data_IF_267439374977
#
_entry.id   IF_267439374977
#
_cell.length_a   1.000
_cell.length_b   1.000
_cell.length_c   1.000
_cell.angle_alpha   90.00
_cell.angle_beta   90.00
_cell.angle_gamma   90.00
#
_symmetry.space_group_name_H-M   'P 1'
#
loop_
_entity.id
_entity.type
_entity.pdbx_description
1 polymer ?
#
# COMPACT_ATOMS: atom_id res chain seq x y z
N UNK A 1 -17.95 4.76 23.50
CA UNK A 1 -16.50 4.17 22.91
C UNK A 1 -16.93 3.62 21.72
N UNK A 2 -17.49 2.52 21.51
CA UNK A 2 -17.78 1.91 20.26
C UNK A 2 -17.84 2.65 19.01
N UNK A 3 -18.67 3.67 19.01
CA UNK A 3 -19.34 4.80 17.90
C UNK A 3 -18.07 5.87 17.74
N UNK A 4 -17.23 6.29 18.63
CA UNK A 4 -16.54 7.33 18.53
C UNK A 4 -15.10 6.54 18.07
N UNK A 5 -14.53 5.37 18.09
CA UNK A 5 -13.76 4.17 17.41
C UNK A 5 -14.41 4.24 16.24
N UNK A 6 -15.52 3.40 16.06
CA UNK A 6 -15.85 3.75 14.25
C UNK A 6 -15.70 4.87 13.86
N UNK A 7 -15.91 5.89 13.51
CA UNK A 7 -15.65 7.32 13.53
C UNK A 7 -14.04 7.36 13.15
N UNK A 8 -13.01 7.43 14.48
CA UNK A 8 -12.01 7.27 14.11
C UNK A 8 -11.19 6.10 13.42
N UNK A 9 -11.84 4.76 13.01
CA UNK A 9 -11.25 4.08 12.27
C UNK A 9 -11.60 4.00 10.31
N UNK A 10 -13.03 5.05 10.66
CA UNK A 10 -13.68 4.90 9.42
C UNK A 10 -12.84 6.04 8.26
N UNK A 11 -11.84 7.23 9.35
CA UNK A 11 -11.29 8.07 8.36
C UNK A 11 -9.57 8.59 9.04
N UNK A 12 -9.03 7.30 9.57
CA UNK A 12 -7.86 6.56 10.01
C UNK A 12 -6.91 7.43 10.57
N UNK A 13 -8.05 8.35 12.04
CA UNK A 13 -7.28 9.20 12.30
C UNK A 13 -7.38 10.74 12.34
N UNK A 14 -8.02 10.95 10.96
CA UNK A 14 -7.69 11.88 10.14
C UNK A 14 -8.45 12.87 10.55
N UNK A 15 -8.36 13.91 11.64
CA UNK A 15 -8.93 14.96 11.92
C UNK A 15 -9.70 16.16 10.70
N UNK A 16 -8.28 15.76 9.73
CA UNK A 16 -8.86 17.12 8.53
C UNK A 16 -9.70 16.30 7.72
N UNK A 17 -10.14 14.90 7.45
CA UNK A 17 -11.09 14.55 6.38
C UNK A 17 -12.41 14.59 7.56
N UNK A 18 -12.11 14.05 8.88
CA UNK A 18 -13.67 14.41 9.66
C UNK A 18 -14.14 15.67 9.61
N UNK A 19 -13.35 17.17 9.36
CA UNK A 19 -13.53 18.28 9.46
C UNK A 19 -14.27 18.25 8.01
N UNK A 20 -14.01 17.64 6.79
CA UNK A 20 -14.25 17.83 5.51
C UNK A 20 -15.39 17.50 5.53
N UNK A 21 -15.83 15.89 6.12
CA UNK A 21 -16.92 15.70 6.28
C UNK A 21 -17.83 15.99 7.56
N UNK A 22 -18.16 17.17 7.54
CA UNK A 22 -18.23 17.56 8.58
C UNK A 22 -18.72 16.81 9.86
N UNK A 23 -18.25 15.67 10.23
CA UNK A 23 -18.08 14.85 11.35
C UNK A 23 -17.37 15.04 12.64
N UNK A 24 -16.28 15.80 12.36
CA UNK A 24 -15.16 16.41 13.33
C UNK A 24 -15.64 17.03 15.12
N UNK A 25 -17.00 17.51 14.91
CA UNK A 25 -17.41 18.22 15.90
C UNK A 25 -18.13 16.97 16.77
N UNK A 26 -18.46 16.08 16.17
CA UNK A 26 -19.47 15.00 16.94
C UNK A 26 -18.26 14.11 17.38
N UNK A 27 -17.01 13.45 16.59
CA UNK A 27 -16.02 13.12 17.26
C UNK A 27 -15.66 14.00 18.52
N UNK A 28 -15.35 14.69 18.47
CA UNK A 28 -14.54 16.15 19.69
C UNK A 28 -15.37 15.96 20.85
N UNK A 29 -17.29 15.33 20.79
CA UNK A 29 -17.84 15.38 21.67
C UNK A 29 -17.44 14.03 22.86
N UNK A 30 -16.73 12.79 22.24
CA UNK A 30 -16.56 11.58 23.21
C UNK A 30 -14.93 12.25 23.57
N UNK A 31 -14.34 13.04 23.81
CA UNK A 31 -12.97 13.44 24.65
C UNK A 31 -12.43 12.81 24.45
N UNK A 32 -12.12 11.57 23.28
CA UNK A 32 -11.03 10.55 23.25
C UNK A 32 -9.90 11.13 23.39
N UNK A 33 -8.67 11.17 24.66
CA UNK A 33 -7.56 11.20 24.67
C UNK A 33 -6.49 10.83 23.55
N UNK A 34 -5.32 11.50 23.68
CA UNK A 34 -4.68 11.15 22.49
C UNK A 34 -3.80 9.63 22.90
N UNK A 35 -3.88 9.42 24.17
CA UNK A 35 -3.10 7.75 24.86
C UNK A 35 -4.24 6.73 23.90
N UNK A 36 -5.66 7.11 23.77
CA UNK A 36 -6.69 6.46 23.37
C UNK A 36 -6.90 5.97 21.80
N UNK A 37 -6.74 7.32 21.00
CA UNK A 37 -6.24 6.94 19.46
C UNK A 37 -5.07 6.63 19.36
N UNK A 38 -4.10 6.60 19.93
CA UNK A 38 -2.49 5.99 20.15
C UNK A 38 -2.93 4.50 20.05
N UNK A 39 -3.66 4.10 20.58
CA UNK A 39 -3.58 2.33 21.49
C UNK A 39 -4.98 2.46 19.88
N UNK A 40 -5.88 2.87 19.59
CA UNK A 40 -6.63 2.82 18.14
C UNK A 40 -5.53 2.02 16.75
N UNK A 41 -4.90 3.45 16.55
CA UNK A 41 -3.77 3.24 15.60
C UNK A 41 -3.10 2.64 15.46
N UNK A 42 -2.48 1.70 16.59
CA UNK A 42 -1.78 0.48 17.06
C UNK A 42 -2.68 -0.70 16.66
N UNK A 43 -4.03 -1.02 16.76
CA UNK A 43 -4.48 -1.93 17.24
C UNK A 43 -5.60 -1.90 15.27
N UNK A 44 -5.43 -0.76 14.29
CA UNK A 44 -5.81 -0.88 13.08
C UNK A 44 -4.52 -1.24 12.09
N UNK A 45 -3.36 -0.77 13.17
CA UNK A 45 -1.99 -2.08 12.55
C UNK A 45 -1.98 -3.34 12.21
N UNK A 46 -2.13 -3.95 13.58
CA UNK A 46 -2.05 -5.64 14.01
C UNK A 46 -3.20 -5.77 13.00
N UNK A 47 -5.02 -5.37 13.32
CA UNK A 47 -5.66 -5.93 12.02
C UNK A 47 -5.72 -5.76 10.59
N UNK A 48 -4.63 -4.61 10.16
CA UNK A 48 -4.19 -4.49 8.76
C UNK A 48 -3.27 -5.95 8.10
N UNK A 49 -2.01 -6.11 9.22
CA UNK A 49 -1.16 -6.95 8.87
C UNK A 49 -1.78 -8.95 9.31
N UNK A 50 -2.75 -8.52 10.01
CA UNK A 50 -3.64 -9.92 10.48
C UNK A 50 -4.68 -10.06 8.46
N UNK A 51 -5.09 -9.37 8.22
CA UNK A 51 -5.94 -9.32 7.06
C UNK A 51 -5.27 -9.51 5.74
N UNK A 52 -3.71 -8.39 5.61
CA UNK A 52 -3.12 -8.98 4.40
C UNK A 52 -3.22 -10.35 3.92
N UNK A 53 -3.79 -10.32 2.26
CA UNK A 53 -3.99 -11.75 1.77
C UNK A 53 -3.61 -11.39 0.32
N UNK A 54 -2.65 -12.55 -0.37
CA UNK A 54 -2.70 -12.38 -1.96
C UNK A 54 -3.98 -11.95 -2.74
N UNK A 55 -4.75 -12.61 -2.77
CA UNK A 55 -6.14 -12.71 -2.85
C UNK A 55 -6.90 -10.98 -3.14
N UNK A 56 -6.67 -10.70 -1.56
CA UNK A 56 -7.22 -9.81 -1.33
C UNK A 56 -6.45 -7.92 -1.63
N UNK A 57 -6.84 -7.35 -2.52
CA UNK A 57 -5.08 -6.13 -3.14
C UNK A 57 -6.12 -4.69 -1.74
N UNK A 58 -6.91 -4.83 -1.39
CA UNK A 58 -7.44 -3.77 -0.85
C UNK A 58 -6.95 -3.96 0.51
N UNK A 59 -6.80 -4.92 1.00
CA UNK A 59 -5.87 -4.93 2.22
C UNK A 59 -4.48 -4.58 2.45
N UNK A 60 -3.85 -4.69 1.27
CA UNK A 60 -2.36 -4.37 1.11
C UNK A 60 -2.09 -3.05 0.94
N UNK A 61 -3.34 -2.29 0.33
CA UNK A 61 -3.50 -1.39 -0.65
C UNK A 61 -3.68 -0.23 1.18
N UNK A 62 -4.38 -0.61 1.57
CA UNK A 62 -4.93 -0.17 2.76
C UNK A 62 -4.05 -0.31 3.73
N UNK A 63 -3.13 -1.05 4.30
CA UNK A 63 -1.97 -1.02 5.18
C UNK A 63 -1.10 -0.07 5.17
N UNK A 64 -0.66 -0.42 3.34
CA UNK A 64 0.00 0.78 2.95
C UNK A 64 -0.25 2.16 2.95
N UNK A 65 -1.05 2.69 3.00
CA UNK A 65 -1.84 3.69 3.20
C UNK A 65 -1.55 3.98 4.45
N UNK A 66 -2.25 3.26 5.40
CA UNK A 66 -2.15 3.04 6.92
C UNK A 66 -0.65 3.89 7.46
N UNK A 67 0.67 3.09 6.78
CA UNK A 67 1.84 3.39 6.80
C UNK A 67 2.36 4.66 6.64
N UNK A 68 1.67 5.14 5.58
CA UNK A 68 2.25 6.53 4.98
C UNK A 68 1.81 7.59 6.26
N UNK A 69 0.33 7.27 6.37
CA UNK A 69 -1.09 8.32 6.84
C UNK A 69 -0.16 9.01 7.51
N UNK A 70 0.39 7.56 8.97
CA UNK A 70 0.50 7.77 10.28
C UNK A 70 2.57 7.77 10.32
N UNK A 71 3.18 8.07 8.89
CA UNK A 71 4.58 8.12 9.09
C UNK A 71 5.10 6.96 9.76
N UNK A 72 4.68 5.44 9.91
CA UNK A 72 5.03 4.35 10.28
C UNK A 72 6.33 3.95 9.68
N UNK A 73 7.88 4.41 10.06
CA UNK A 73 8.84 3.88 9.01
C UNK A 73 8.70 2.51 9.71
N UNK A 74 9.18 2.37 11.08
CA UNK A 74 9.24 1.06 11.66
C UNK A 74 8.73 -0.26 11.19
N UNK A 75 7.58 -0.46 10.60
CA UNK A 75 6.17 -1.27 9.98
C UNK A 75 6.91 -1.28 8.55
N UNK A 76 7.60 -0.59 8.06
CA UNK A 76 8.04 -0.91 6.44
C UNK A 76 8.76 -2.08 5.93
N UNK A 77 9.52 -2.31 6.78
CA UNK A 77 10.30 -3.64 6.52
C UNK A 77 9.15 -5.12 7.12
N UNK A 78 8.66 -4.58 7.92
CA UNK A 78 7.48 -5.62 8.69
C UNK A 78 6.55 -5.65 7.62
N UNK A 79 5.72 -5.23 6.71
CA UNK A 79 5.27 -4.91 5.68
C UNK A 79 5.50 -5.64 4.03
N UNK A 80 7.08 -5.03 4.05
CA UNK A 80 7.73 -6.12 2.93
C UNK A 80 7.56 -7.48 2.90
N UNK A 81 8.29 -7.88 4.35
CA UNK A 81 8.46 -9.22 4.60
C UNK A 81 6.68 -10.19 4.78
N UNK A 82 5.89 -9.39 5.07
CA UNK A 82 4.28 -9.89 5.30
C UNK A 82 3.68 -10.46 3.44
N UNK A 83 3.83 -9.16 2.86
CA UNK A 83 3.57 -9.23 1.37
C UNK A 83 4.15 -10.34 1.00
N UNK A 84 5.61 -10.66 1.08
CA UNK A 84 6.56 -11.39 0.56
C UNK A 84 6.07 -12.99 1.07
N UNK A 85 5.54 -12.95 2.12
CA UNK A 85 5.23 -14.47 2.75
C UNK A 85 4.02 -14.72 2.01
N UNK A 86 3.05 -13.29 1.66
CA UNK A 86 1.58 -13.98 0.55
C UNK A 86 1.98 -14.54 -0.54
N UNK A 87 3.27 -13.71 -1.61
CA UNK A 87 3.35 -13.92 -2.54
C UNK A 87 3.03 -15.93 -2.98
N UNK A 88 2.87 -16.43 -3.43
CA UNK A 88 2.88 -18.12 -4.16
C UNK A 88 2.93 -18.09 -5.46
N UNK A 89 2.48 -19.36 -5.78
CA UNK A 89 1.99 -19.91 -7.31
C UNK A 89 1.28 -19.73 -7.37
N UNK A 90 0.02 -19.13 -7.05
CA UNK A 90 -1.10 -18.60 -7.51
C UNK A 90 -1.09 -17.24 -7.55
N UNK A 91 -0.68 -16.66 -7.05
CA UNK A 91 -0.64 -15.11 -7.37
C UNK A 91 -1.06 -14.81 -8.39
N UNK A 92 -1.40 -14.04 -8.88
CA UNK A 92 -1.47 -13.09 -10.69
C UNK A 92 -0.62 -12.55 -10.69
N UNK A 93 -0.61 -11.70 -12.19
CA UNK A 93 0.38 -11.20 -12.66
C UNK A 93 -0.46 -9.36 -12.79
N UNK A 94 -1.73 -9.48 -12.27
CA UNK A 94 -1.72 -8.22 -11.18
C UNK A 94 -1.84 -7.79 -10.20
N UNK A 95 -1.90 -8.62 -8.99
CA UNK A 95 -1.57 -8.59 -7.91
C UNK A 95 -0.33 -8.56 -7.56
N UNK A 96 0.61 -9.24 -8.47
CA UNK A 96 1.95 -8.58 -8.44
C UNK A 96 2.25 -7.80 -8.41
N UNK A 97 1.74 -7.09 -9.89
CA UNK A 97 2.38 -5.76 -10.16
C UNK A 97 1.58 -4.70 -9.03
N UNK A 98 0.26 -4.57 -8.69
CA UNK A 98 -0.08 -4.12 -7.53
C UNK A 98 0.16 -3.92 -6.18
N UNK A 99 1.26 -5.13 -6.17
CA UNK A 99 2.34 -5.50 -4.45
C UNK A 99 3.15 -4.21 -4.89
N UNK A 100 4.10 -4.75 -5.83
CA UNK A 100 5.11 -4.13 -6.21
C UNK A 100 4.81 -2.45 -6.49
N UNK A 101 3.84 -1.81 -6.88
CA UNK A 101 3.42 -0.59 -7.20
C UNK A 101 3.27 0.15 -5.29
N UNK A 102 2.56 -0.78 -4.95
CA UNK A 102 2.17 -0.39 -3.41
C UNK A 102 3.88 -0.57 -2.46
N UNK A 103 4.64 -1.09 -2.53
CA UNK A 103 6.02 -0.82 -2.02
C UNK A 103 6.84 0.22 -2.37
N UNK A 104 6.82 0.31 -3.66
CA UNK A 104 7.36 0.95 -4.37
C UNK A 104 6.98 2.79 -3.98
N UNK A 105 5.33 2.97 -4.00
CA UNK A 105 4.82 4.06 -3.62
C UNK A 105 5.73 4.33 -2.08
N UNK A 106 5.33 3.31 -1.42
CA UNK A 106 5.55 3.67 0.19
C UNK A 106 7.11 4.19 0.03
N UNK A 107 7.97 3.52 -0.73
CA UNK A 107 9.70 4.19 -0.48
C UNK A 107 9.43 5.18 -1.17
N UNK A 108 8.77 6.03 -2.10
CA UNK A 108 8.93 7.31 -3.05
C UNK A 108 8.05 8.30 -1.81
N UNK A 109 7.11 7.61 -0.98
CA UNK A 109 6.58 8.65 -0.07
C UNK A 109 6.85 8.58 1.48
N UNK A 110 7.48 8.26 1.51
CA UNK A 110 8.42 7.52 3.20
C UNK A 110 9.69 8.63 3.49
N UNK A 111 11.01 8.16 1.91
CA UNK A 111 11.44 8.51 1.47
C UNK A 111 11.51 10.73 1.71
N UNK A 112 10.66 11.06 1.33
CA UNK A 112 10.10 12.50 1.44
C UNK A 112 9.90 13.19 2.90
N UNK A 113 9.05 12.96 3.62
CA UNK A 113 8.96 13.22 5.13
C UNK A 113 10.13 13.31 5.84
N UNK A 114 10.12 13.85 7.25
CA UNK A 114 11.29 14.25 8.01
C UNK A 114 12.12 13.53 8.59
N UNK A 115 10.95 12.48 9.04
CA UNK A 115 11.76 10.72 9.41
C UNK A 115 11.53 10.37 7.92
N UNK A 116 12.96 9.96 7.43
CA UNK A 116 13.34 9.00 6.60
C UNK A 116 13.34 7.61 6.41
N UNK A 117 13.04 6.79 5.75
CA UNK A 117 13.38 5.22 5.62
C UNK A 117 15.17 5.52 5.20
N UNK A 118 15.57 4.38 5.96
CA UNK A 118 17.16 4.46 6.20
C UNK A 118 17.75 3.52 4.36
N UNK A 119 18.91 4.29 4.32
CA UNK A 119 19.42 3.19 3.16
C UNK A 119 18.93 1.87 2.71
N UNK A 120 19.28 0.63 3.74
CA UNK A 120 19.25 -0.30 3.72
C UNK A 120 17.83 -0.33 3.80
N UNK A 121 16.68 0.06 4.44
CA UNK A 121 15.10 -0.28 4.14
C UNK A 121 14.80 0.07 2.14
N UNK A 122 15.33 1.40 2.08
CA UNK A 122 15.49 1.63 0.39
C UNK A 122 15.72 0.81 -0.01
N UNK A 123 17.09 0.23 -0.46
CA UNK A 123 17.57 -1.07 -0.95
C UNK A 123 16.54 -2.38 -0.63
N UNK A 124 16.49 -2.50 0.60
CA UNK A 124 15.52 -3.61 0.57
C UNK A 124 14.17 -3.66 0.16
N UNK A 125 13.46 -2.43 -0.36
CA UNK A 125 12.15 -2.29 -0.87
C UNK A 125 12.31 -2.10 -2.16
N UNK A 126 13.34 -1.60 -3.06
CA UNK A 126 13.86 -1.43 -4.32
C UNK A 126 14.02 -2.87 -4.82
N UNK A 127 14.71 -3.88 -3.61
CA UNK A 127 15.35 -5.51 -3.95
C UNK A 127 13.59 -5.96 -4.27
N UNK A 128 13.30 -5.85 -3.49
CA UNK A 128 11.81 -6.41 -3.38
C UNK A 128 10.89 -6.52 -4.23
N UNK A 129 10.75 -4.90 -4.93
CA UNK A 129 9.95 -4.70 -5.76
C UNK A 129 10.33 -5.02 -7.02
N UNK A 130 11.48 -5.22 -7.54
CA UNK A 130 12.18 -5.93 -8.27
C UNK A 130 12.16 -7.06 -8.81
N UNK A 131 11.99 -8.35 -7.82
CA UNK A 131 11.92 -9.38 -7.50
C UNK A 131 10.31 -9.98 -7.62
N UNK A 132 9.79 -9.04 -7.19
CA UNK A 132 8.19 -9.36 -7.51
C UNK A 132 7.83 -8.82 -9.05
N UNK A 133 8.25 -7.53 -9.68
CA UNK A 133 8.32 -7.10 -10.90
C UNK A 133 8.73 -8.72 -11.91
N UNK A 134 9.61 -9.14 -11.77
CA UNK A 134 10.09 -10.44 -11.98
C UNK A 134 9.11 -11.48 -12.26
N UNK A 135 8.59 -11.55 -11.02
CA UNK A 135 7.63 -12.69 -11.29
C UNK A 135 6.35 -12.54 -11.77
N UNK A 136 6.32 -10.90 -12.17
CA UNK A 136 5.00 -10.48 -12.65
C UNK A 136 4.99 -10.78 -14.15
N UNK A 137 6.55 -10.57 -14.65
CA UNK A 137 6.64 -10.70 -16.46
C UNK A 137 6.75 -12.42 -16.55
N UNK A 138 7.36 -13.17 -15.65
CA UNK A 138 7.26 -14.74 -15.84
C UNK A 138 5.43 -15.21 -16.10
N UNK A 139 4.18 -14.64 -15.44
CA UNK A 139 3.31 -15.32 -15.59
C UNK A 139 2.46 -14.54 -16.96
N UNK A 140 1.70 -15.73 -17.15
CA UNK A 140 0.60 -15.13 -18.39
C UNK A 140 -0.54 -14.80 -17.11
N UNK A 141 -1.38 -13.61 -17.73
CA UNK A 141 -2.71 -13.52 -17.98
C UNK A 141 -3.66 -14.65 -17.91
N UNK A 142 -4.82 -15.01 -17.07
CA UNK A 142 -5.79 -15.80 -17.24
C UNK A 142 -6.82 -14.72 -18.60
N UNK A 143 -7.34 -15.86 -19.15
CA UNK A 143 -7.60 -15.53 -20.53
C UNK A 143 -9.09 -14.90 -20.12
N UNK A 144 -9.65 -15.49 -18.82
CA UNK A 144 -11.40 -14.71 -18.90
C UNK A 144 -10.45 -13.56 -17.69
N UNK A 145 -8.89 -12.81 -17.89
CA UNK A 145 -8.85 -11.91 -16.41
C UNK A 145 -9.60 -10.67 -17.27
N UNK A 146 -10.35 -9.62 -16.12
CA UNK A 146 -10.94 -8.49 -16.41
C UNK A 146 -9.93 -7.72 -15.35
N UNK A 147 -9.25 -6.74 -16.03
CA UNK A 147 -8.39 -5.74 -14.77
C UNK A 147 -9.04 -4.94 -14.85
N UNK A 148 -9.80 -4.84 -13.50
CA UNK A 148 -11.24 -3.23 -12.99
C UNK A 148 -10.51 -2.05 -13.48
N UNK A 149 -9.11 -1.95 -13.87
CA UNK A 149 -8.87 -0.62 -13.76
C UNK A 149 -8.54 -0.44 -15.32
N UNK A 150 -8.55 -1.19 -16.14
CA UNK A 150 -8.31 -1.24 -17.40
C UNK A 150 -9.37 -0.62 -18.18
N UNK A 151 -10.62 -1.00 -18.20
CA UNK A 151 -11.76 0.13 -18.83
C UNK A 151 -11.68 1.42 -18.97
N UNK A 152 -10.78 1.73 -17.30
CA UNK A 152 -11.02 3.36 -17.42
C UNK A 152 -9.75 3.87 -17.81
N UNK A 153 -8.60 3.85 -18.64
CA UNK A 153 -7.59 4.27 -18.65
C UNK A 153 -6.98 4.30 -20.15
N UNK A 154 -7.42 3.19 -21.16
CA UNK A 154 -6.99 3.14 -22.73
C UNK A 154 -7.26 2.18 -23.28
N UNK A 155 -8.01 2.53 -24.27
CA UNK A 155 -9.28 1.54 -25.24
C UNK A 155 -8.54 0.92 -26.17
N UNK A 156 -6.97 0.80 -26.71
CA UNK A 156 -5.94 1.08 -27.56
C UNK A 156 -5.24 -0.08 -27.04
N UNK A 157 -5.00 -0.87 -26.25
CA UNK A 157 -4.35 -2.04 -25.68
C UNK A 157 -4.74 -3.05 -25.59
N UNK A 158 -4.52 -4.06 -25.42
CA UNK A 158 -4.90 -5.35 -24.83
C UNK A 158 -4.20 -5.21 -23.58
N UNK A 159 -5.16 -6.00 -22.52
CA UNK A 159 -5.10 -5.87 -20.57
C UNK A 159 -3.29 -6.43 -20.95
N UNK A 160 -2.96 -7.45 -21.46
CA UNK A 160 -2.12 -8.17 -21.03
C UNK A 160 -0.56 -6.86 -21.73
N UNK A 161 -0.73 -6.15 -22.63
CA UNK A 161 0.24 -4.52 -23.23
C UNK A 161 -0.04 -3.55 -21.84
N UNK A 162 -1.34 -3.82 -21.51
CA UNK A 162 -1.24 -2.53 -20.71
C UNK A 162 -0.16 -3.07 -19.29
N UNK A 163 -1.05 -4.13 -18.68
CA UNK A 163 -0.16 -4.50 -17.30
C UNK A 163 1.63 -4.65 -18.14
N UNK A 164 2.08 -5.23 -19.13
CA UNK A 164 3.34 -5.06 -19.39
C UNK A 164 4.22 -3.96 -19.34
N UNK A 165 3.14 -2.73 -20.29
CA UNK A 165 4.01 -1.13 -20.08
C UNK A 165 3.86 -0.71 -18.69
N UNK A 166 2.88 -0.87 -18.00
CA UNK A 166 3.14 -0.68 -16.52
C UNK A 166 4.05 -1.33 -15.53
N UNK A 167 4.41 -2.77 -15.62
CA UNK A 167 5.77 -2.94 -14.76
C UNK A 167 6.88 -2.80 -15.96
N UNK A 168 7.51 -2.07 -16.88
CA UNK A 168 8.38 -1.37 -17.80
C UNK A 168 8.54 -0.51 -17.08
N UNK A 169 7.36 0.70 -17.10
CA UNK A 169 7.12 2.06 -16.38
C UNK A 169 7.65 2.36 -14.87
N UNK A 170 7.61 1.08 -14.47
CA UNK A 170 7.53 0.77 -12.72
C UNK A 170 9.48 0.53 -13.07
N UNK A 171 9.30 -0.74 -13.47
CA UNK A 171 11.36 -1.06 -13.53
C UNK A 171 11.98 0.37 -13.69
N UNK A 172 11.69 1.07 -14.86
CA UNK A 172 12.32 2.45 -14.99
C UNK A 172 12.27 3.38 -13.99
N UNK A 173 11.17 3.51 -12.98
CA UNK A 173 11.35 3.96 -12.09
C UNK A 173 12.40 3.74 -10.87
N UNK A 174 12.40 2.25 -10.82
CA UNK A 174 13.56 1.98 -9.77
C UNK A 174 14.87 2.15 -10.14
N UNK A 175 15.07 2.22 -11.65
CA UNK A 175 16.57 2.18 -12.04
C UNK A 175 16.83 3.44 -11.75
N UNK A 176 15.63 4.60 -11.88
CA UNK A 176 16.43 6.05 -11.37
C UNK A 176 17.14 6.27 -10.02
N UNK A 177 15.77 5.34 -9.23
CA UNK A 177 16.22 5.69 -7.71
C UNK A 177 17.54 4.92 -7.20
N UNK A 178 17.89 4.18 -8.25
CA UNK A 178 19.40 3.11 -7.87
C UNK A 178 20.57 3.86 -8.30
N UNK A 179 20.25 5.11 -9.80
CA UNK A 179 21.70 6.11 -9.99
C UNK A 179 21.69 7.13 -9.10
N UNK A 180 20.93 7.34 -8.09
CA UNK A 180 21.04 8.49 -6.92
C UNK A 180 21.84 7.74 -5.43
N UNK A 181 22.20 6.48 -5.57
CA UNK A 181 22.92 5.55 -4.49
C UNK A 181 24.16 5.62 -4.56
#
# INVERSE_FOLDING_TARGET
>A
MKQAKDIFFKYIGSNFHMTRDGIISTYKKFSVSKDQEQKWINEMFENGFLKVSSEDLHSVTSLGYLIEHHNKIDYFNRFIEKIERKIDRNTNKYNLLRFAETIFSLIENLTRFENKLNKDQIINGIYTTSRILKKAKEKALPPDFKNPDFELIDSNLTQEQYLNRKISELEYKIRLVKILE
#
